data_IF_159246250771
#
_entry.id   IF_159246250771
#
_cell.length_a   1.000
_cell.length_b   1.000
_cell.length_c   1.000
_cell.angle_alpha   90.00
_cell.angle_beta   90.00
_cell.angle_gamma   90.00
#
_symmetry.space_group_name_H-M   'P 1'
#
loop_
_entity.id
_entity.type
_entity.pdbx_description
1 polymer ?
#
# COMPACT_ATOMS: atom_id res chain seq x y z
N UNK A 1 33.15 4.56 -2.56
CA UNK A 1 31.87 4.28 -1.70
C UNK A 1 31.03 4.60 -2.32
N UNK A 2 29.86 3.73 -2.11
CA UNK A 2 28.62 3.77 -3.47
C UNK A 2 27.75 5.08 -2.51
N UNK A 3 27.31 6.19 -2.62
CA UNK A 3 26.21 6.67 -1.90
C UNK A 3 24.79 6.34 -1.94
N UNK A 4 23.78 5.32 -0.88
CA UNK A 4 22.99 5.27 -1.51
C UNK A 4 21.88 6.67 -1.43
N UNK A 5 20.54 6.64 -1.22
CA UNK A 5 18.97 7.27 -1.25
C UNK A 5 18.15 7.60 0.13
N UNK A 6 19.60 7.38 1.41
CA UNK A 6 19.13 7.55 2.44
C UNK A 6 18.10 9.07 2.95
N UNK A 7 19.31 10.08 2.68
CA UNK A 7 19.02 11.63 3.16
C UNK A 7 17.88 12.46 1.85
N UNK A 8 17.79 11.51 0.49
CA UNK A 8 16.61 11.71 -0.59
C UNK A 8 15.48 11.15 -0.52
N UNK A 9 15.20 10.23 0.23
CA UNK A 9 13.80 9.47 0.50
C UNK A 9 13.06 10.06 1.76
N UNK A 10 11.58 10.41 1.87
CA UNK A 10 10.96 10.06 2.68
C UNK A 10 9.50 9.56 2.47
N UNK A 11 8.76 8.91 3.99
CA UNK A 11 7.67 8.73 4.00
C UNK A 11 6.86 10.02 3.98
N UNK A 12 6.22 10.22 2.89
CA UNK A 12 5.41 10.93 2.95
C UNK A 12 3.72 10.86 3.45
N UNK A 13 2.98 9.49 3.09
CA UNK A 13 1.76 9.03 4.36
C UNK A 13 1.95 7.58 4.15
N UNK A 14 1.24 7.24 5.37
CA UNK A 14 0.89 5.53 5.79
C UNK A 14 -0.50 5.71 5.27
N UNK A 15 -1.09 4.17 5.13
CA UNK A 15 -2.17 4.05 5.37
C UNK A 15 -2.66 2.33 5.96
N UNK A 16 -3.48 2.29 6.28
CA UNK A 16 -4.28 0.79 7.43
C UNK A 16 -5.13 0.33 6.69
N UNK A 17 -5.73 -0.19 6.87
CA UNK A 17 -7.35 -1.11 6.56
C UNK A 17 -7.60 -1.24 8.00
N UNK A 18 -8.94 -1.14 8.22
CA UNK A 18 -9.19 -1.64 9.97
C UNK A 18 -9.17 -2.99 10.00
N UNK A 19 -8.03 -3.20 11.04
CA UNK A 19 -8.01 -4.56 11.19
C UNK A 19 -9.34 -4.99 11.69
N UNK A 20 -9.68 -6.24 11.84
CA UNK A 20 -11.07 -7.16 12.19
C UNK A 20 -11.39 -7.70 11.18
N UNK A 21 -12.94 -8.64 11.73
CA UNK A 21 -13.60 -9.60 10.86
C UNK A 21 -14.20 -9.26 9.42
N UNK A 22 -13.70 -9.16 8.47
CA UNK A 22 -14.01 -8.30 7.15
C UNK A 22 -14.59 -9.34 6.45
N UNK A 23 -15.38 -10.33 6.74
CA UNK A 23 -15.62 -11.57 5.97
C UNK A 23 -16.56 -11.21 4.78
N UNK A 24 -17.43 -9.65 4.51
CA UNK A 24 -17.54 -9.32 3.37
C UNK A 24 -16.35 -8.72 1.83
N UNK A 25 -15.22 -8.28 2.44
CA UNK A 25 -14.33 -7.80 1.92
C UNK A 25 -13.34 -8.69 1.37
N UNK A 26 -12.61 -8.39 -0.41
CA UNK A 26 -11.92 -8.68 -0.52
C UNK A 26 -10.12 -8.35 -0.14
N UNK A 27 -9.43 -9.04 -0.75
CA UNK A 27 -8.27 -8.53 -0.43
C UNK A 27 -7.88 -7.33 -1.06
N UNK A 28 -8.23 -6.66 -2.38
CA UNK A 28 -8.33 -6.23 -2.83
C UNK A 28 -9.04 -4.24 -2.27
N UNK A 29 -10.21 -5.02 -1.71
CA UNK A 29 -11.05 -4.05 -1.19
C UNK A 29 -9.89 -3.51 0.39
N UNK A 30 -9.63 -4.65 0.61
CA UNK A 30 -9.00 -3.91 1.91
C UNK A 30 -7.37 -2.81 1.47
N UNK A 31 -6.72 -3.72 0.13
CA UNK A 31 -5.59 -3.13 -0.05
C UNK A 31 -5.70 -1.49 -0.82
N UNK A 32 -7.40 -1.46 -1.26
CA UNK A 32 -7.67 -0.15 -1.77
C UNK A 32 -7.83 1.10 -0.43
N UNK A 33 -9.02 0.50 0.27
CA UNK A 33 -9.05 1.17 1.50
C UNK A 33 -7.21 1.91 2.34
N UNK A 34 -6.70 0.92 2.51
CA UNK A 34 -5.38 1.26 2.75
C UNK A 34 -4.73 2.49 2.03
N UNK A 35 -4.82 1.90 0.51
CA UNK A 35 -4.42 3.14 -0.42
C UNK A 35 -4.64 4.72 -0.36
N UNK A 36 -6.19 4.46 -0.21
CA UNK A 36 -7.03 5.40 -0.07
C UNK A 36 -6.57 6.67 1.10
N UNK A 37 -6.43 5.58 2.40
CA UNK A 37 -6.10 6.72 3.36
C UNK A 37 -4.36 7.44 3.41
N UNK A 38 -3.64 6.43 2.63
CA UNK A 38 -2.43 6.97 2.36
C UNK A 38 -2.28 7.92 1.93
N UNK A 39 -3.03 7.91 0.60
CA UNK A 39 -3.36 9.46 -0.17
C UNK A 39 -3.94 10.37 0.31
N UNK A 40 -4.98 10.43 0.93
CA UNK A 40 -5.06 11.35 2.09
C UNK A 40 -4.16 11.61 2.75
N UNK A 41 -3.12 11.04 3.94
CA UNK A 41 -2.34 11.20 4.23
C UNK A 41 -1.02 11.86 3.74
N UNK A 42 -0.92 11.50 2.64
CA UNK A 42 0.10 11.68 1.69
C UNK A 42 0.10 13.51 1.44
N UNK A 43 -1.02 13.67 1.44
CA UNK A 43 -1.82 14.67 0.40
C UNK A 43 -1.39 15.18 -1.13
N UNK A 44 -1.11 13.78 -1.75
CA UNK A 44 -1.12 13.77 -3.46
C UNK A 44 -2.18 13.12 -4.09
N UNK A 45 -2.01 13.10 -5.55
CA UNK A 45 -3.12 12.70 -6.76
C UNK A 45 -2.50 11.27 -6.76
N UNK A 46 -3.08 10.22 -7.33
CA UNK A 46 -2.90 9.23 -7.73
C UNK A 46 -1.80 9.22 -9.56
N UNK A 47 -1.99 9.95 -10.45
CA UNK A 47 -1.57 10.45 -11.27
C UNK A 47 0.05 11.11 -10.88
N UNK A 48 0.29 11.12 -9.50
CA UNK A 48 1.97 11.81 -9.08
C UNK A 48 2.78 10.78 -9.18
N UNK A 49 2.21 9.66 -8.80
CA UNK A 49 2.96 8.40 -8.37
C UNK A 49 3.42 7.53 -9.99
N UNK A 50 4.68 7.26 -9.55
CA UNK A 50 5.43 6.93 -11.25
C UNK A 50 5.50 4.99 -10.99
N UNK A 51 5.49 4.65 -10.10
CA UNK A 51 5.38 3.09 -9.97
C UNK A 51 4.86 2.86 -8.56
N UNK A 52 4.73 1.62 -8.53
CA UNK A 52 3.97 1.05 -7.00
C UNK A 52 4.86 -0.25 -6.98
N UNK A 53 4.59 -0.96 -5.66
CA UNK A 53 4.80 -2.26 -5.10
C UNK A 53 4.23 -2.87 -4.91
N UNK A 54 3.80 -4.12 -4.42
CA UNK A 54 2.90 -4.82 -3.80
C UNK A 54 3.91 -6.03 -3.34
N UNK A 55 3.15 -6.60 -2.05
CA UNK A 55 3.91 -7.45 -1.56
C UNK A 55 3.06 -8.57 -0.82
N UNK A 56 3.25 -9.84 -0.90
CA UNK A 56 2.22 -10.33 0.45
C UNK A 56 3.26 -11.96 0.46
N UNK A 57 2.57 -12.26 1.45
CA UNK A 57 3.34 -13.30 2.38
C UNK A 57 3.54 -15.09 1.64
N UNK A 58 1.89 -15.26 1.27
CA UNK A 58 2.16 -16.31 0.59
C UNK A 58 0.27 -15.92 -0.92
N UNK A 59 0.56 -15.57 -1.60
CA UNK A 59 -0.32 -14.96 -2.72
C UNK A 59 -1.34 -15.97 -2.54
N UNK A 60 -1.65 -17.36 -2.92
CA UNK A 60 -2.83 -18.11 -3.56
C UNK A 60 -3.35 -18.43 -1.87
N UNK A 61 -3.25 -17.68 -0.16
CA UNK A 61 -3.43 -17.78 0.70
C UNK A 61 -4.03 -16.22 1.03
N UNK A 62 -3.50 -15.17 0.84
CA UNK A 62 -3.34 -13.91 1.24
C UNK A 62 -4.41 -13.14 0.17
N UNK A 63 -4.02 -13.13 -1.04
CA UNK A 63 -4.88 -12.63 -2.22
C UNK A 63 -5.27 -13.70 -3.54
N UNK A 64 -5.63 -14.86 -3.31
CA UNK A 64 -6.43 -15.81 -3.60
C UNK A 64 -5.28 -16.46 -5.21
N UNK A 65 -5.97 -17.59 -5.77
CA UNK A 65 -5.01 -17.93 -6.76
C UNK A 65 -4.94 -16.98 -7.87
N UNK A 66 -4.14 -16.36 -8.79
CA UNK A 66 -3.87 -15.36 -9.89
C UNK A 66 -4.71 -16.01 -11.04
#
# INVERSE_FOLDING_TARGET
>A
MAKGIRDKVVILGAGCSKFGERWDAEPADLMAEAFEECLADAGIEKNQIQAAWQSTGIDAFSVGPG
#
